data_IF_506419783120
#
_entry.id   IF_506419783120
#
_cell.length_a   1.000
_cell.length_b   1.000
_cell.length_c   1.000
_cell.angle_alpha   90.00
_cell.angle_beta   90.00
_cell.angle_gamma   90.00
#
_symmetry.space_group_name_H-M   'P 1'
#
loop_
_entity.id
_entity.type
_entity.pdbx_description
1 polymer ?
#
# COMPACT_ATOMS: atom_id res chain seq x y z
N UNK A 1 -4.96 -2.43 22.78
CA UNK A 1 -3.94 -2.62 22.28
C UNK A 1 -4.11 -1.44 21.44
N UNK A 2 -2.59 -0.98 20.75
CA UNK A 2 -2.23 0.17 19.71
C UNK A 2 -2.64 -1.00 18.39
N UNK A 3 -3.01 -0.30 17.65
CA UNK A 3 -2.91 -0.84 15.98
C UNK A 3 -1.47 -0.15 15.74
N UNK A 4 -0.62 -1.83 15.05
CA UNK A 4 0.33 -1.42 14.40
C UNK A 4 0.19 -1.40 12.97
N UNK A 5 1.02 -0.45 12.53
CA UNK A 5 0.99 0.11 11.06
C UNK A 5 2.69 0.19 10.28
N UNK A 6 2.80 -0.07 9.53
CA UNK A 6 3.78 0.41 8.39
C UNK A 6 3.66 2.19 7.86
N UNK A 7 4.64 2.98 7.77
CA UNK A 7 4.05 3.72 6.91
C UNK A 7 5.94 4.08 6.39
N UNK A 8 5.41 4.47 4.68
CA UNK A 8 6.99 4.86 4.12
C UNK A 8 6.61 6.47 3.19
N UNK A 9 7.23 6.37 2.66
CA UNK A 9 7.22 7.53 1.48
C UNK A 9 8.65 7.77 0.92
N UNK A 10 8.47 8.55 -0.45
CA UNK A 10 9.34 9.15 -0.98
C UNK A 10 9.80 10.60 -0.62
N UNK A 11 11.00 10.98 -0.94
CA UNK A 11 11.14 12.64 -0.80
C UNK A 11 10.06 13.25 -0.85
N UNK A 12 9.18 13.55 -2.00
CA UNK A 12 8.12 14.19 -2.32
C UNK A 12 7.52 14.11 -1.09
N UNK A 13 6.93 12.93 -0.51
CA UNK A 13 5.90 13.17 0.25
C UNK A 13 6.35 12.61 1.59
N UNK A 14 7.51 13.39 2.32
CA UNK A 14 8.37 12.61 3.40
C UNK A 14 7.20 14.01 4.50
N UNK A 15 7.14 15.65 4.32
CA UNK A 15 6.77 16.20 4.85
C UNK A 15 5.17 15.38 5.33
N UNK A 16 4.70 15.16 4.25
CA UNK A 16 2.98 14.74 4.59
C UNK A 16 3.29 13.25 4.84
N UNK A 17 3.68 12.41 5.00
CA UNK A 17 4.42 11.56 5.88
C UNK A 17 4.47 11.50 7.42
N UNK A 18 5.26 12.54 7.73
CA UNK A 18 5.49 12.99 9.20
C UNK A 18 3.96 13.64 9.80
N UNK A 19 3.30 14.18 9.19
CA UNK A 19 2.17 14.56 9.44
C UNK A 19 0.81 14.12 9.94
N UNK A 20 0.77 12.78 8.38
CA UNK A 20 -0.12 11.70 8.80
C UNK A 20 0.61 10.99 10.01
N UNK A 21 1.90 10.43 10.38
CA UNK A 21 2.32 9.67 11.30
C UNK A 21 1.88 9.63 13.09
N UNK A 22 2.26 11.49 12.57
CA UNK A 22 1.82 12.27 14.29
C UNK A 22 0.33 11.93 14.62
N UNK A 23 -0.73 12.12 13.46
CA UNK A 23 -2.00 12.14 13.34
C UNK A 23 -1.99 11.28 13.54
N UNK A 24 -1.84 9.55 13.55
CA UNK A 24 -2.14 7.82 13.71
C UNK A 24 -1.50 8.02 15.21
N UNK A 25 -0.57 8.26 15.88
CA UNK A 25 -0.05 7.75 16.87
C UNK A 25 -0.53 8.68 17.97
N UNK A 26 -0.93 10.12 17.58
CA UNK A 26 -1.88 10.84 19.00
C UNK A 26 -3.20 10.59 18.52
N UNK A 27 -3.92 10.59 17.70
CA UNK A 27 -5.03 10.83 17.37
C UNK A 27 -6.09 9.12 17.06
N UNK A 28 -5.36 8.42 16.61
CA UNK A 28 -5.84 7.21 16.01
C UNK A 28 -5.55 5.87 16.98
N UNK A 29 -4.64 6.24 18.04
CA UNK A 29 -4.19 5.21 19.27
C UNK A 29 -3.27 4.24 18.12
N UNK A 30 -2.41 4.36 17.18
CA UNK A 30 -1.26 3.50 16.49
C UNK A 30 -0.48 3.63 16.74
N UNK A 31 0.30 2.36 16.54
CA UNK A 31 1.64 2.22 16.77
C UNK A 31 2.40 2.21 15.25
N UNK A 32 3.40 3.00 14.99
CA UNK A 32 3.99 2.83 13.74
C UNK A 32 5.64 1.76 14.35
N UNK A 33 5.57 0.69 13.76
CA UNK A 33 6.45 -0.06 13.84
C UNK A 33 7.58 -0.28 12.46
N UNK A 34 7.14 0.34 11.75
CA UNK A 34 8.26 0.44 10.71
C UNK A 34 7.94 1.48 10.05
N UNK A 35 9.00 2.45 9.82
CA UNK A 35 8.97 4.05 9.04
C UNK A 35 10.87 3.89 8.90
N UNK A 36 11.02 3.88 7.29
CA UNK A 36 12.68 3.54 7.08
C UNK A 36 12.74 4.80 6.77
N UNK A 37 12.10 5.99 6.67
CA UNK A 37 12.50 6.88 5.68
C UNK A 37 12.42 8.23 7.13
N UNK A 38 13.80 8.43 7.91
CA UNK A 38 13.82 9.32 9.19
C UNK A 38 14.07 10.83 8.68
N UNK A 39 14.64 11.37 7.31
CA UNK A 39 15.13 12.10 6.97
C UNK A 39 14.14 12.38 5.07
N UNK A 40 14.15 13.13 5.04
CA UNK A 40 13.75 12.99 3.28
C UNK A 40 14.89 12.86 2.34
N UNK A 41 15.91 12.91 2.58
CA UNK A 41 16.83 12.48 1.55
C UNK A 41 16.65 10.56 2.05
N UNK A 42 16.55 10.21 2.78
CA UNK A 42 16.41 8.40 3.02
C UNK A 42 15.51 8.20 1.81
N UNK A 43 14.23 8.49 1.58
CA UNK A 43 13.42 8.41 0.45
C UNK A 43 13.72 8.78 -0.76
N UNK A 44 14.58 9.08 -1.61
CA UNK A 44 15.42 9.34 -3.11
C UNK A 44 15.25 8.07 -3.66
N UNK A 45 14.27 8.52 -4.59
CA UNK A 45 14.09 7.63 -5.97
C UNK A 45 14.15 5.94 -5.25
N UNK A 46 13.25 5.40 -4.07
CA UNK A 46 13.88 4.14 -3.91
C UNK A 46 11.85 3.45 -3.36
N UNK A 47 10.80 3.93 -4.22
CA UNK A 47 9.83 3.46 -4.18
C UNK A 47 9.71 1.84 -4.30
N UNK A 48 10.46 1.14 -4.92
CA UNK A 48 10.18 -0.05 -5.29
C UNK A 48 11.26 -0.86 -4.17
N UNK A 49 11.84 -0.49 -3.56
CA UNK A 49 12.81 -1.27 -2.35
C UNK A 49 11.96 -1.14 -1.37
N UNK A 50 11.03 -0.02 -1.30
CA UNK A 50 10.74 0.74 0.14
C UNK A 50 8.91 -0.17 0.18
N UNK A 51 8.12 -0.54 -0.92
CA UNK A 51 7.31 -1.91 -1.26
C UNK A 51 7.75 -2.83 -1.30
N UNK A 52 9.15 -3.59 -1.39
CA UNK A 52 9.55 -4.47 -0.93
C UNK A 52 9.86 -4.86 0.39
N UNK A 53 10.26 -3.89 0.93
CA UNK A 53 10.54 -3.88 3.04
C UNK A 53 8.75 -4.29 3.62
N UNK A 54 8.50 -3.16 3.08
CA UNK A 54 6.82 -3.17 3.36
C UNK A 54 5.99 -4.66 3.54
N UNK A 55 6.19 -4.92 1.98
CA UNK A 55 5.58 -6.15 2.01
C UNK A 55 6.24 -7.25 2.68
N UNK A 56 7.30 -7.62 2.86
CA UNK A 56 8.31 -8.14 3.99
C UNK A 56 7.68 -8.34 5.57
N UNK A 57 7.42 -6.89 6.02
CA UNK A 57 7.05 -6.17 7.36
C UNK A 57 5.47 -6.87 7.37
N UNK A 58 4.74 -6.78 6.28
CA UNK A 58 3.18 -7.32 6.44
C UNK A 58 3.58 -8.67 6.51
N UNK A 59 3.72 -9.41 5.68
CA UNK A 59 4.15 -11.26 5.48
C UNK A 59 4.89 -11.70 6.81
N UNK A 60 5.44 -11.31 7.62
CA UNK A 60 5.78 -11.90 8.94
C UNK A 60 4.97 -11.46 9.91
N UNK A 61 3.85 -10.17 9.51
CA UNK A 61 2.87 -10.56 10.25
C UNK A 61 3.11 -9.41 11.66
N UNK A 62 4.46 -8.58 11.50
CA UNK A 62 4.68 -7.41 12.22
C UNK A 62 4.01 -6.25 12.74
N UNK A 63 3.10 -6.27 11.46
CA UNK A 63 1.88 -5.32 11.22
C UNK A 63 0.98 -5.92 10.15
N UNK A 64 -0.35 -5.30 10.10
CA UNK A 64 -1.21 -5.71 9.31
C UNK A 64 -1.84 -4.66 7.90
N UNK A 65 -1.18 -3.60 8.51
CA UNK A 65 -1.73 -2.42 7.59
C UNK A 65 -0.51 -1.43 7.45
N UNK A 66 -0.49 -0.66 6.26
CA UNK A 66 0.47 -0.01 5.46
C UNK A 66 0.10 1.55 4.65
N UNK A 67 0.78 2.19 4.99
CA UNK A 67 0.78 3.36 4.16
C UNK A 67 1.70 4.06 3.61
N UNK A 68 1.54 4.18 2.69
CA UNK A 68 2.40 5.08 1.59
C UNK A 68 2.01 6.23 1.04
N UNK A 69 3.54 7.20 1.45
CA UNK A 69 3.04 8.81 0.53
C UNK A 69 3.96 9.04 -0.33
N UNK A 70 3.60 9.50 -1.40
CA UNK A 70 4.61 10.25 -2.70
C UNK A 70 3.85 10.85 -3.56
N UNK A 71 4.11 11.33 -4.61
CA UNK A 71 3.31 12.41 -5.15
C UNK A 71 2.16 12.23 -5.91
N UNK A 72 1.65 10.89 -5.63
CA UNK A 72 0.03 10.12 -6.69
C UNK A 72 -0.14 8.87 -5.67
N UNK A 73 0.74 8.70 -5.16
CA UNK A 73 0.71 6.93 -4.56
C UNK A 73 0.74 5.89 -5.55
N UNK A 74 0.55 6.26 -7.04
CA UNK A 74 0.44 4.84 -7.69
C UNK A 74 1.53 4.10 -7.89
N UNK A 75 2.71 4.49 -8.25
CA UNK A 75 4.06 4.02 -8.60
C UNK A 75 4.39 2.65 -7.39
N UNK A 76 4.72 2.77 -6.16
CA UNK A 76 4.22 2.17 -5.03
C UNK A 76 3.07 1.16 -4.84
N UNK A 77 1.93 1.26 -5.33
CA UNK A 77 1.53 0.56 -5.27
C UNK A 77 1.02 -0.41 -6.14
N UNK A 78 1.45 -0.11 -7.53
CA UNK A 78 1.80 -1.17 -8.51
C UNK A 78 2.83 -1.88 -7.92
N UNK A 79 3.90 -1.80 -6.83
CA UNK A 79 5.06 -2.38 -7.20
C UNK A 79 4.78 -2.92 -5.64
N UNK A 80 4.01 -2.79 -4.82
CA UNK A 80 3.44 -3.66 -3.64
C UNK A 80 2.20 -5.12 -3.79
N UNK A 81 1.95 -4.82 -4.67
CA UNK A 81 0.97 -5.55 -5.51
C UNK A 81 1.37 -6.32 -6.04
N UNK A 82 3.10 -6.65 -6.31
CA UNK A 82 3.73 -7.80 -6.65
C UNK A 82 4.12 -8.56 -6.01
N UNK A 83 3.43 -8.57 -4.51
CA UNK A 83 4.02 -9.43 -4.15
C UNK A 83 2.81 -10.14 -3.14
N UNK A 84 2.61 -11.44 -3.11
CA UNK A 84 2.23 -12.53 -2.75
C UNK A 84 1.24 -12.56 -1.32
N UNK A 85 -0.01 -11.99 -1.35
CA UNK A 85 -0.97 -11.82 -0.62
C UNK A 85 -0.89 -10.37 0.48
N UNK A 86 -0.28 -9.37 -0.93
CA UNK A 86 -0.53 -7.78 -0.09
C UNK A 86 -1.85 -7.69 -1.60
N UNK A 87 -2.45 -6.48 -0.43
CA UNK A 87 -3.50 -5.76 -1.50
C UNK A 87 -3.48 -4.55 -1.07
N UNK A 88 -3.23 -3.36 -2.08
CA UNK A 88 -2.99 -2.09 -2.04
C UNK A 88 -3.94 -1.64 -3.27
N UNK A 89 -3.99 -0.37 -2.67
CA UNK A 89 -4.86 0.59 -3.56
C UNK A 89 -3.84 2.42 -3.25
N UNK A 90 -4.33 2.55 -4.42
CA UNK A 90 -4.09 4.26 -4.45
C UNK A 90 -5.35 4.68 -4.71
N UNK A 91 -5.70 5.58 -3.32
CA UNK A 91 -6.66 6.06 -3.20
C UNK A 91 -6.69 7.16 -2.70
N UNK A 92 -8.04 8.58 -3.62
CA UNK A 92 -7.63 9.51 -3.71
C UNK A 92 -9.52 10.76 -2.98
N UNK A 93 -10.04 9.42 -2.78
CA UNK A 93 -11.31 9.83 -1.71
C UNK A 93 -11.69 8.66 -0.20
N UNK A 94 -12.48 9.40 0.98
CA UNK A 94 -13.08 8.52 1.43
C UNK A 94 -13.82 7.54 0.99
N UNK A 95 -14.42 7.61 0.11
CA UNK A 95 -15.63 6.59 -0.78
C UNK A 95 -14.71 4.91 -0.98
N UNK A 96 -14.13 5.31 -1.85
CA UNK A 96 -12.84 4.53 -2.17
C UNK A 96 -12.39 3.87 -1.44
N UNK A 97 -11.35 4.49 -0.46
CA UNK A 97 -10.66 4.36 1.34
C UNK A 97 -11.50 3.52 1.81
N UNK A 98 -12.80 3.67 2.21
CA UNK A 98 -13.50 2.65 2.62
C UNK A 98 -14.09 1.31 1.90
N UNK A 99 -14.20 1.45 0.83
CA UNK A 99 -14.55 0.18 -0.21
C UNK A 99 -13.34 -0.66 -0.52
N UNK A 100 -12.03 -0.15 -0.17
CA UNK A 100 -10.81 -0.96 -0.06
C UNK A 100 -10.44 -2.12 1.11
N UNK A 101 -11.16 -1.20 1.96
CA UNK A 101 -11.04 -2.29 2.92
C UNK A 101 -12.21 -3.22 3.38
N UNK A 102 -13.28 -2.58 3.09
CA UNK A 102 -15.07 -3.14 3.34
C UNK A 102 -15.33 -4.21 2.33
N UNK A 103 -14.66 -3.84 0.93
CA UNK A 103 -14.68 -5.30 0.28
C UNK A 103 -13.75 -5.91 -0.60
N UNK A 104 -12.42 -5.45 -0.62
CA UNK A 104 -11.30 -6.06 -1.25
C UNK A 104 -10.48 -6.38 0.04
N UNK A 105 -10.54 -6.01 1.38
CA UNK A 105 -9.26 -6.23 2.60
C UNK A 105 -8.29 -5.64 1.87
N UNK A 106 -8.28 -4.41 1.58
CA UNK A 106 -6.76 -4.18 0.98
C UNK A 106 -6.00 -2.99 2.44
N UNK A 107 -4.76 -4.14 2.49
CA UNK A 107 -3.82 -3.87 4.00
C UNK A 107 -3.07 -2.56 3.85
N UNK A 108 -2.78 -2.28 2.27
CA UNK A 108 -2.26 -0.88 2.20
C UNK A 108 -2.83 -0.18 1.33
N UNK A 109 -3.08 1.24 1.33
CA UNK A 109 -3.15 2.16 0.55
C UNK A 109 -1.93 3.31 0.33
N UNK A 110 -2.09 3.87 -0.94
CA UNK A 110 -1.05 4.73 -0.91
C UNK A 110 -1.51 5.93 -1.75
N UNK A 111 -0.97 6.92 -0.77
CA UNK A 111 -2.02 8.42 -0.94
C UNK A 111 -0.83 9.37 -1.74
N UNK A 112 -1.18 9.46 -2.26
CA UNK A 112 -0.66 11.32 -2.83
C UNK A 112 -0.67 12.81 -2.30
N UNK A 113 0.30 13.30 -1.86
CA UNK A 113 0.99 14.33 -1.37
C UNK A 113 0.30 15.69 -2.71
N UNK A 114 0.40 15.34 -3.91
CA UNK A 114 0.09 16.41 -4.88
C UNK A 114 -1.41 16.48 -5.21
N UNK A 115 -2.08 15.66 -4.75
CA UNK A 115 -3.66 15.17 -5.02
C UNK A 115 -4.38 15.53 -4.03
N UNK A 116 -4.12 15.71 -3.05
CA UNK A 116 -5.07 15.82 -1.54
C UNK A 116 -3.92 16.75 -0.78
N UNK A 117 -5.16 18.09 -0.63
CA UNK A 117 -4.26 18.33 1.47
C UNK A 117 -4.69 17.51 2.39
N UNK A 118 -3.73 18.13 2.82
CA UNK A 118 -3.67 17.20 4.74
C UNK A 118 -5.24 16.80 5.57
N UNK A 119 -5.67 17.70 4.97
CA UNK A 119 -7.51 17.48 6.20
C UNK A 119 -7.83 16.67 5.18
N UNK A 120 -8.07 16.26 4.00
CA UNK A 120 -8.36 15.49 3.07
C UNK A 120 -8.00 14.02 2.68
N UNK A 121 -6.24 13.78 3.38
CA UNK A 121 -5.65 13.14 3.34
C UNK A 121 -6.31 12.51 4.99
N UNK A 122 -6.38 12.72 5.47
CA UNK A 122 -7.16 12.30 6.89
C UNK A 122 -7.88 11.61 7.05
N UNK A 123 -8.94 12.61 6.07
CA UNK A 123 -10.45 12.04 6.16
C UNK A 123 -10.37 10.44 5.37
N UNK A 124 -9.30 10.42 4.41
CA UNK A 124 -9.14 9.35 3.58
C UNK A 124 -8.53 8.23 4.38
N UNK A 125 -7.46 8.45 5.34
CA UNK A 125 -6.62 8.23 6.38
C UNK A 125 -8.12 7.31 7.36
N UNK A 126 -8.80 8.49 7.34
CA UNK A 126 -9.91 7.49 8.58
C UNK A 126 -11.09 6.52 8.16
N UNK A 127 -11.16 6.93 7.18
CA UNK A 127 -12.34 5.86 6.47
C UNK A 127 -11.79 4.58 5.82
N UNK A 128 -10.47 4.49 5.38
CA UNK A 128 -9.90 2.94 5.81
C UNK A 128 -8.87 2.20 7.27
N UNK A 129 -8.48 3.31 8.15
CA UNK A 129 -8.25 2.81 8.89
C UNK A 129 -9.26 2.18 10.14
N UNK A 130 -10.77 2.81 10.34
CA UNK A 130 -11.51 3.25 11.02
C UNK A 130 -12.87 1.83 10.35
N UNK A 131 -12.25 0.89 9.64
CA UNK A 131 -12.95 -0.24 8.89
C UNK A 131 -12.08 -1.32 9.10
N UNK A 132 -12.64 -2.62 8.59
CA UNK A 132 -11.56 -3.98 8.67
C UNK A 132 -12.58 -4.53 7.85
N UNK A 133 -12.07 -5.58 6.98
CA UNK A 133 -13.15 -6.63 6.60
C UNK A 133 -13.35 -7.48 7.38
N UNK A 134 -14.38 -7.87 7.86
CA UNK A 134 -15.29 -9.25 8.66
C UNK A 134 -16.15 -9.44 7.98
N UNK A 135 -15.77 -10.95 7.72
CA UNK A 135 -16.20 -12.40 6.95
C UNK A 135 -18.17 -12.39 7.40
N UNK A 136 -18.11 -11.89 8.42
CA UNK A 136 -19.33 -12.07 9.31
C UNK A 136 -20.53 -11.42 9.07
N UNK A 137 -20.10 -10.15 8.54
CA UNK A 137 -20.74 -8.94 8.38
C UNK A 137 -20.23 -8.24 7.17
N UNK A 138 -19.47 -8.77 5.86
CA UNK A 138 -19.20 -8.34 5.05
C UNK A 138 -20.17 -8.81 3.69
N UNK A 139 -20.60 -8.26 2.60
CA UNK A 139 -21.55 -8.13 1.47
C UNK A 139 -20.98 -9.83 1.00
N UNK A 140 -22.35 -10.25 0.69
CA UNK A 140 -21.70 -12.02 0.07
C UNK A 140 -21.14 -11.48 -1.43
N UNK A 141 -21.01 -10.56 -1.72
CA UNK A 141 -20.59 -10.82 -3.04
C UNK A 141 -19.28 -9.89 -2.93
N UNK A 142 -18.46 -9.43 -1.93
CA UNK A 142 -17.32 -9.32 -1.20
C UNK A 142 -16.70 -10.27 -0.90
N UNK A 143 -17.01 -11.23 -0.42
CA UNK A 143 -16.79 -12.26 0.15
C UNK A 143 -16.74 -13.19 -0.99
N UNK A 144 -17.65 -13.59 -2.26
CA UNK A 144 -17.47 -14.86 -3.47
C UNK A 144 -16.24 -13.72 -4.05
N UNK A 145 -16.02 -12.93 -4.35
CA UNK A 145 -14.99 -12.52 -4.88
C UNK A 145 -13.22 -12.12 -4.27
N UNK A 146 -13.39 -11.79 -2.94
CA UNK A 146 -12.24 -11.90 -2.41
C UNK A 146 -11.78 -13.50 -2.30
N UNK A 147 -12.83 -14.40 -2.00
CA UNK A 147 -12.00 -15.95 -2.27
C UNK A 147 -12.13 -16.49 -3.50
N UNK A 148 -12.32 -15.97 -4.27
CA UNK A 148 -12.12 -16.31 -5.88
C UNK A 148 -10.55 -15.68 -6.33
N UNK A 149 -10.29 -14.16 -5.73
CA UNK A 149 -8.95 -13.63 -6.36
C UNK A 149 -8.00 -14.40 -5.50
N UNK A 150 -8.34 -14.94 -3.93
CA UNK A 150 -7.25 -16.04 -3.18
C UNK A 150 -7.08 -17.30 -4.16
N UNK A 151 -8.33 -17.46 -4.43
CA UNK A 151 -7.69 -19.23 -5.81
C UNK A 151 -6.97 -19.20 -6.70
N UNK A 152 -7.67 -17.55 -7.85
CA UNK A 152 -6.58 -17.01 -8.35
C UNK A 152 -5.37 -17.23 -8.47
N UNK A 153 -4.96 -16.27 -7.18
CA UNK A 153 -3.46 -15.92 -6.69
C UNK A 153 -2.75 -17.31 -6.27
N UNK A 154 -3.39 -18.30 -5.83
CA UNK A 154 -2.91 -19.83 -6.04
C UNK A 154 -2.67 -20.76 -7.14
N UNK A 155 -3.60 -20.32 -8.51
CA UNK A 155 -3.55 -20.94 -9.41
C UNK A 155 -2.71 -20.10 -10.30
N UNK A 156 -2.50 -19.12 -10.65
CA UNK A 156 -1.76 -18.30 -11.87
C UNK A 156 -0.43 -17.30 -11.45
N UNK A 157 -0.03 -18.28 -10.35
CA UNK A 157 1.63 -17.71 -10.15
C UNK A 157 2.00 -17.91 -11.18
N UNK A 158 2.19 -17.28 -12.64
CA UNK A 158 2.89 -17.55 -13.80
C UNK A 158 4.70 -17.52 -13.43
N UNK A 159 5.14 -18.73 -13.54
CA UNK A 159 6.63 -18.36 -13.62
C UNK A 159 7.37 -17.26 -14.32
N UNK A 160 8.49 -16.90 -13.27
CA UNK A 160 9.26 -15.56 -14.37
C UNK A 160 8.88 -15.71 -16.00
N UNK A 161 10.08 -17.03 -15.98
CA UNK A 161 9.51 -17.70 -17.49
C UNK A 161 8.65 -17.74 -18.64
N UNK A 162 7.46 -17.99 -18.05
CA UNK A 162 6.17 -17.55 -18.94
C UNK A 162 5.67 -15.80 -18.77
N UNK A 163 6.55 -15.03 -18.34
CA UNK A 163 5.81 -13.99 -18.21
C UNK A 163 6.37 -13.18 -19.64
N UNK A 164 4.82 -12.85 -20.03
CA UNK A 164 4.98 -11.75 -21.04
C UNK A 164 5.43 -10.45 -21.31
N UNK A 165 6.44 -10.22 -20.87
CA UNK A 165 6.41 -8.26 -20.99
C UNK A 165 5.88 -7.36 -22.11
N UNK A 166 4.54 -7.53 -21.22
CA UNK A 166 3.35 -5.87 -22.26
C UNK A 166 3.94 -4.71 -22.18
N UNK A 167 5.41 -4.45 -21.47
CA UNK A 167 5.77 -2.67 -21.75
C UNK A 167 6.55 -2.47 -22.87
N UNK A 168 7.13 -2.91 -23.69
CA UNK A 168 7.39 -2.84 -24.80
C UNK A 168 9.22 -2.77 -24.59
N UNK A 169 9.71 -3.27 -23.51
CA UNK A 169 11.24 -3.18 -23.37
C UNK A 169 11.30 -4.35 -22.19
N UNK A 170 12.25 -5.08 -22.23
CA UNK A 170 13.07 -5.82 -21.43
C UNK A 170 14.27 -5.30 -20.30
N UNK A 171 14.00 -5.18 -18.88
CA UNK A 171 14.95 -4.48 -18.41
C UNK A 171 16.59 -5.44 -18.77
N UNK A 172 16.87 -6.12 -19.31
CA UNK A 172 17.50 -6.33 -20.00
C UNK A 172 18.36 -5.85 -21.67
N UNK A 173 17.49 -5.26 -22.14
CA UNK A 173 17.48 -4.76 -23.78
C UNK A 173 18.32 -3.45 -23.36
N UNK A 174 18.99 -2.82 -22.01
CA UNK A 174 19.50 -1.46 -21.90
C UNK A 174 21.00 -1.77 -21.66
N UNK A 175 21.44 -3.17 -22.06
CA UNK A 175 22.49 -3.69 -22.51
C UNK A 175 23.38 -3.51 -23.57
N UNK A 176 22.74 -3.52 -24.35
CA UNK A 176 22.71 -3.85 -25.79
C UNK A 176 23.20 -2.41 -26.41
N UNK A 177 23.58 -1.45 -26.02
CA UNK A 177 23.97 -0.49 -26.79
C UNK A 177 25.46 0.04 -25.57
N UNK A 178 26.32 -0.93 -25.83
CA UNK A 178 27.77 -0.26 -25.34
C UNK A 178 28.86 -0.56 -26.36
#
# INVERSE_FOLDING_TARGET
MKTKIAIACDDVGFDRKEEIKKYLEEEKNADVVYDPVKRKEDGFNNFARLADEMAGVIQRDECRLGIYICGTGIGFTCQINKHWGIRAVAVTNPYSAKRARLSNNAQVIGLGCRVNDLEYTKMIVDAWYDNAFDFATARENSKKNLLEAERSDNALLTKPEDVRWNMGFRPDDEKTEG
#
